data_IF_483669188363
#
_entry.id   IF_483669188363
#
_cell.length_a   1.000
_cell.length_b   1.000
_cell.length_c   1.000
_cell.angle_alpha   90.00
_cell.angle_beta   90.00
_cell.angle_gamma   90.00
#
_symmetry.space_group_name_H-M   'P 1'
#
loop_
_entity.id
_entity.type
_entity.pdbx_description
1 polymer ?
#
# COMPACT_ATOMS: atom_id res chain seq x y z
N UNK A 1 -32.53 17.39 -9.91
CA UNK A 1 -31.52 16.57 -9.43
C UNK A 1 -30.01 16.65 -9.39
N UNK A 2 -29.58 17.76 -8.75
CA UNK A 2 -28.69 17.42 -7.49
C UNK A 2 -27.42 16.56 -7.84
N UNK A 3 -26.66 17.67 -8.07
CA UNK A 3 -24.86 17.38 -8.57
C UNK A 3 -23.75 16.74 -6.59
N UNK A 4 -24.84 16.81 -6.01
CA UNK A 4 -25.02 15.97 -4.24
C UNK A 4 -24.89 14.47 -4.39
N UNK A 5 -25.87 14.00 -5.19
CA UNK A 5 -26.07 12.49 -5.03
C UNK A 5 -25.11 11.96 -6.07
N UNK A 6 -24.83 12.81 -7.46
CA UNK A 6 -24.27 11.67 -8.78
C UNK A 6 -22.38 11.92 -7.89
N UNK A 7 -22.23 12.86 -7.14
CA UNK A 7 -20.58 12.92 -6.15
C UNK A 7 -20.70 12.01 -5.66
N UNK A 8 -21.79 11.90 -4.87
CA UNK A 8 -21.80 10.64 -3.79
C UNK A 8 -21.48 9.21 -4.57
N UNK A 9 -22.80 8.94 -5.44
CA UNK A 9 -22.36 7.89 -6.61
C UNK A 9 -21.00 7.29 -7.02
N UNK A 10 -20.42 7.98 -7.70
CA UNK A 10 -18.89 8.62 -8.29
C UNK A 10 -17.53 7.58 -7.32
N UNK A 11 -17.81 8.60 -5.74
CA UNK A 11 -17.07 8.07 -4.81
C UNK A 11 -17.52 6.75 -4.34
N UNK A 12 -18.43 6.45 -4.27
CA UNK A 12 -18.52 4.73 -3.73
C UNK A 12 -18.11 3.95 -4.94
N UNK A 13 -18.41 4.10 -6.05
CA UNK A 13 -17.90 2.97 -7.27
C UNK A 13 -16.46 3.28 -6.82
N UNK A 14 -15.59 4.23 -6.84
CA UNK A 14 -14.21 4.27 -6.86
C UNK A 14 -14.02 3.25 -5.51
N UNK A 15 -14.35 3.89 -4.32
CA UNK A 15 -14.29 3.00 -2.97
C UNK A 15 -14.11 1.29 -3.34
N UNK A 16 -15.35 1.50 -3.78
CA UNK A 16 -15.79 -0.28 -4.13
C UNK A 16 -15.13 -0.64 -4.95
N UNK A 17 -14.82 -0.05 -5.80
CA UNK A 17 -13.51 -1.06 -6.76
C UNK A 17 -11.70 -1.21 -6.29
N UNK A 18 -11.58 -0.50 -5.42
CA UNK A 18 -10.02 -0.75 -4.77
C UNK A 18 -10.72 -1.37 -3.46
N UNK A 19 -11.82 -1.88 -2.91
CA UNK A 19 -12.09 -2.74 -2.01
C UNK A 19 -11.94 -4.02 -2.50
N UNK A 20 -12.69 -3.96 -3.93
CA UNK A 20 -12.52 -5.21 -4.35
C UNK A 20 -11.07 -5.73 -4.89
N UNK A 21 -10.36 -4.54 -5.19
CA UNK A 21 -8.70 -5.09 -5.60
C UNK A 21 -8.42 -5.73 -4.97
N UNK A 22 -7.75 -5.05 -3.37
CA UNK A 22 -7.67 -5.48 -2.05
C UNK A 22 -8.32 -6.62 -1.88
N UNK A 23 -9.46 -7.08 -1.87
CA UNK A 23 -10.12 -8.55 -1.27
C UNK A 23 -9.59 -9.73 -2.23
N UNK A 24 -9.32 -8.81 -3.91
CA UNK A 24 -8.51 -9.73 -5.02
C UNK A 24 -7.27 -10.43 -4.37
N UNK A 25 -6.36 -9.37 -4.40
CA UNK A 25 -5.18 -9.16 -3.79
C UNK A 25 -5.03 -10.54 -2.35
N UNK A 26 -5.81 -10.11 -1.57
CA UNK A 26 -6.13 -10.89 0.19
C UNK A 26 -6.08 -12.21 -0.40
N UNK A 27 -6.77 -12.90 -1.16
CA UNK A 27 -7.52 -14.30 -1.80
C UNK A 27 -6.30 -14.89 -2.22
N UNK A 28 -5.68 -13.99 -3.47
CA UNK A 28 -4.32 -14.69 -3.97
C UNK A 28 -3.30 -15.04 -2.87
N UNK A 29 -3.26 -14.35 -1.86
CA UNK A 29 -2.17 -14.43 -0.67
C UNK A 29 -3.02 -15.70 0.37
N UNK A 30 -3.49 -16.03 0.15
CA UNK A 30 -4.43 -16.62 0.86
C UNK A 30 -3.93 -18.25 0.09
N UNK A 31 -4.02 -18.20 -0.86
CA UNK A 31 -3.95 -19.09 -2.16
C UNK A 31 -2.42 -19.49 -2.45
N UNK A 32 -1.43 -18.64 -2.06
CA UNK A 32 0.25 -18.56 -2.32
C UNK A 32 0.88 -18.77 -1.00
N UNK A 33 -0.08 -19.21 -0.18
CA UNK A 33 0.66 -19.34 1.94
C UNK A 33 1.33 -18.02 2.08
N UNK A 34 0.84 -16.77 1.44
CA UNK A 34 1.47 -15.67 2.56
C UNK A 34 0.72 -15.08 3.24
N UNK A 35 0.44 -15.71 4.34
CA UNK A 35 -0.61 -15.54 5.62
C UNK A 35 -0.43 -14.07 6.50
N UNK A 36 0.73 -14.01 6.33
CA UNK A 36 1.27 -12.63 7.21
C UNK A 36 0.94 -11.36 5.75
N UNK A 37 0.96 -11.73 4.28
CA UNK A 37 0.23 -10.10 3.72
C UNK A 37 -0.73 -10.16 3.78
N UNK A 38 -1.92 -11.95 3.62
CA UNK A 38 -3.14 -11.58 3.71
C UNK A 38 -4.18 -10.89 4.83
N UNK A 39 -3.59 -11.44 5.86
CA UNK A 39 -3.73 -10.29 7.15
C UNK A 39 -3.59 -8.72 7.14
N UNK A 40 -2.31 -8.29 6.09
CA UNK A 40 -2.14 -7.00 6.11
C UNK A 40 -3.47 -6.81 5.47
N UNK A 41 -3.87 -7.18 4.31
CA UNK A 41 -4.59 -6.62 3.21
C UNK A 41 -6.22 -7.02 4.15
N UNK A 42 -6.23 -7.49 4.43
CA UNK A 42 -7.49 -8.19 5.32
C UNK A 42 -7.78 -6.87 6.15
N UNK A 43 -7.05 -6.27 7.04
CA UNK A 43 -7.19 -5.19 8.11
C UNK A 43 -7.36 -3.95 6.78
N UNK A 44 -6.72 -4.07 6.37
CA UNK A 44 -7.28 -2.70 5.40
C UNK A 44 -8.20 -2.94 4.42
N UNK A 45 -8.82 -3.86 3.64
CA UNK A 45 -10.04 -4.26 3.68
C UNK A 45 -11.10 -3.64 4.90
N UNK A 46 -10.91 -4.19 6.27
CA UNK A 46 -11.83 -3.87 6.89
C UNK A 46 -12.21 -2.48 7.59
N UNK A 47 -10.74 -1.50 7.49
CA UNK A 47 -10.19 0.06 7.83
C UNK A 47 -11.54 0.46 6.67
N UNK A 48 -11.12 -0.15 5.49
CA UNK A 48 -11.60 0.70 4.23
C UNK A 48 -13.08 0.61 4.11
N UNK A 49 -13.87 -0.59 4.21
CA UNK A 49 -15.36 -1.02 4.24
C UNK A 49 -15.74 0.02 5.83
N UNK A 50 -15.21 -0.38 7.08
CA UNK A 50 -15.95 1.20 8.13
C UNK A 50 -15.61 2.58 7.68
N UNK A 51 -15.18 2.91 7.19
CA UNK A 51 -14.50 4.52 6.47
C UNK A 51 -15.83 4.45 5.56
N UNK A 52 -16.14 3.42 4.56
CA UNK A 52 -16.97 3.77 3.68
C UNK A 52 -18.24 4.15 4.03
N UNK A 53 -18.52 2.81 5.29
CA UNK A 53 -20.09 2.88 6.03
C UNK A 53 -19.96 3.97 7.18
N UNK A 54 -19.12 4.61 6.94
CA UNK A 54 -18.78 6.05 8.14
C UNK A 54 -18.90 5.40 9.57
N UNK A 55 -18.73 4.42 10.12
CA UNK A 55 -17.91 4.05 11.39
C UNK A 55 -16.68 4.63 12.19
N UNK A 56 -15.65 4.91 11.02
CA UNK A 56 -14.70 5.43 11.40
C UNK A 56 -15.21 7.45 11.14
N UNK A 57 -14.80 7.78 12.66
CA UNK A 57 -15.40 9.19 12.73
C UNK A 57 -13.62 9.73 11.71
N UNK A 58 -14.34 11.15 10.77
CA UNK A 58 -13.25 11.54 10.62
C UNK A 58 -12.51 12.41 11.37
N UNK A 59 -11.08 11.97 11.73
CA UNK A 59 -10.10 13.33 12.13
C UNK A 59 -10.60 15.01 12.25
N UNK A 60 -11.01 15.39 13.29
CA UNK A 60 -11.08 16.65 13.07
C UNK A 60 -9.51 17.91 13.62
N UNK A 61 -8.56 16.95 13.23
CA UNK A 61 -7.50 17.58 14.19
C UNK A 61 -6.27 17.81 13.08
N UNK A 62 -6.09 18.78 12.79
CA UNK A 62 -5.19 19.41 11.74
C UNK A 62 -4.11 19.00 12.17
N UNK A 63 -3.36 17.65 11.17
CA UNK A 63 -1.91 17.38 11.27
C UNK A 63 -1.10 18.08 10.70
N UNK A 64 -0.20 18.67 11.51
CA UNK A 64 1.13 19.30 10.91
C UNK A 64 2.24 18.29 10.62
N UNK A 65 2.53 18.28 10.09
CA UNK A 65 4.41 17.53 9.57
C UNK A 65 5.12 18.21 10.71
N UNK A 66 5.82 17.77 11.49
CA UNK A 66 7.46 18.27 11.91
C UNK A 66 8.10 18.81 11.33
N UNK A 67 9.08 19.57 11.56
CA UNK A 67 10.11 20.69 10.88
C UNK A 67 11.11 19.65 10.40
N UNK A 68 11.05 20.16 9.36
CA UNK A 68 11.27 19.41 8.06
C UNK A 68 12.97 18.62 8.10
N UNK A 69 13.78 19.31 9.03
CA UNK A 69 14.94 18.83 9.81
C UNK A 69 14.68 17.41 10.93
N UNK A 70 13.80 17.47 11.62
CA UNK A 70 13.27 16.23 12.34
C UNK A 70 12.85 15.12 11.19
N UNK A 71 11.85 15.90 10.33
CA UNK A 71 11.75 14.80 9.34
C UNK A 71 12.56 14.15 8.52
N UNK A 72 13.79 14.67 8.36
CA UNK A 72 14.78 14.24 7.44
C UNK A 72 15.88 13.46 8.62
N UNK A 73 16.19 13.87 9.47
CA UNK A 73 17.32 13.33 10.57
C UNK A 73 16.13 11.59 10.74
N UNK A 74 14.53 11.88 10.97
CA UNK A 74 13.59 10.70 11.24
C UNK A 74 14.13 9.60 9.54
N UNK A 75 13.80 10.40 9.16
CA UNK A 75 14.23 9.17 7.76
C UNK A 75 15.62 8.77 7.15
N UNK A 76 16.57 9.73 7.81
CA UNK A 76 18.10 9.29 7.28
C UNK A 76 18.05 7.90 8.92
N UNK A 77 17.59 7.85 9.91
CA UNK A 77 17.63 6.90 10.84
C UNK A 77 16.79 5.80 10.57
N UNK A 78 16.10 5.99 9.80
CA UNK A 78 15.05 4.99 9.86
C UNK A 78 15.61 4.20 8.09
N UNK A 79 16.33 4.70 7.40
CA UNK A 79 17.21 4.37 6.39
C UNK A 79 18.45 3.75 6.58
N UNK A 80 19.27 3.83 7.48
CA UNK A 80 20.36 3.39 8.13
C UNK A 80 19.90 2.12 8.62
N UNK A 81 18.61 2.12 9.63
CA UNK A 81 18.19 0.75 10.53
C UNK A 81 18.04 0.11 9.03
N UNK A 82 17.16 0.32 8.18
CA UNK A 82 16.49 -0.37 7.32
C UNK A 82 17.76 -1.02 6.72
N UNK A 83 18.50 -0.35 6.32
CA UNK A 83 19.36 -0.99 5.59
C UNK A 83 20.75 -1.85 6.06
N UNK A 84 20.86 -1.89 7.15
CA UNK A 84 22.12 -2.25 8.08
C UNK A 84 21.21 -4.04 8.79
N UNK A 85 19.61 -4.16 8.88
CA UNK A 85 18.84 -4.36 9.52
C UNK A 85 18.59 -5.73 8.61
N UNK A 86 18.85 -7.20 9.03
CA UNK A 86 18.03 -8.10 7.99
C UNK A 86 16.89 -8.24 7.34
N UNK A 87 16.60 -8.30 6.34
CA UNK A 87 15.30 -7.67 5.90
C UNK A 87 13.92 -8.56 6.35
N UNK A 88 14.33 -9.74 6.59
CA UNK A 88 13.22 -10.89 7.06
C UNK A 88 13.34 -10.98 8.16
N UNK A 89 13.49 -10.20 9.46
CA UNK A 89 13.99 -10.23 10.62
C UNK A 89 12.77 -9.62 11.15
N UNK A 90 12.49 -10.06 12.72
CA UNK A 90 11.41 -9.35 13.07
C UNK A 90 11.12 -8.15 13.26
N UNK A 91 12.30 -7.09 13.75
CA UNK A 91 12.55 -5.85 13.52
C UNK A 91 12.43 -5.07 12.51
N UNK A 92 12.76 -5.38 11.25
CA UNK A 92 12.41 -4.95 10.17
C UNK A 92 11.01 -4.76 9.50
N UNK A 93 10.28 -5.86 10.16
CA UNK A 93 8.73 -6.25 9.81
C UNK A 93 8.10 -5.15 11.14
N UNK A 94 8.43 -5.29 12.04
CA UNK A 94 7.94 -4.00 13.09
C UNK A 94 8.32 -3.09 12.31
N UNK A 95 9.33 -2.28 12.19
CA UNK A 95 9.63 -1.19 11.39
C UNK A 95 8.93 -0.72 10.42
N UNK A 96 8.53 -1.38 9.40
CA UNK A 96 7.72 -1.16 8.60
C UNK A 96 6.16 -1.10 9.09
N UNK A 97 5.68 -1.72 10.26
CA UNK A 97 4.08 -1.83 10.19
C UNK A 97 4.52 -0.62 11.25
N UNK A 98 5.23 -0.02 11.62
CA UNK A 98 5.25 0.97 12.58
C UNK A 98 5.39 2.22 11.24
N UNK A 99 5.50 2.28 10.58
CA UNK A 99 6.07 3.42 9.87
C UNK A 99 4.31 3.59 8.83
N UNK A 100 4.38 2.23 8.45
CA UNK A 100 2.68 2.49 7.66
C UNK A 100 1.47 3.14 8.20
N UNK A 101 1.16 2.36 9.79
CA UNK A 101 0.78 2.57 10.49
C UNK A 101 0.97 4.51 10.98
N UNK A 102 1.63 4.66 11.33
CA UNK A 102 2.06 5.79 10.98
C UNK A 102 1.53 6.92 9.95
N UNK A 103 1.91 6.58 8.67
CA UNK A 103 1.15 6.82 7.10
C UNK A 103 -0.53 6.78 7.54
N UNK A 104 -0.52 5.92 7.78
CA UNK A 104 -2.38 5.89 7.68
C UNK A 104 -2.90 6.50 8.68
N UNK A 105 -2.34 6.68 9.89
CA UNK A 105 -2.78 8.15 10.78
C UNK A 105 -2.58 9.10 10.28
N UNK A 106 -1.33 9.79 9.74
CA UNK A 106 -1.46 10.99 9.07
C UNK A 106 -2.05 11.61 7.75
N UNK A 107 -1.49 9.93 7.03
CA UNK A 107 -3.00 10.79 6.18
C UNK A 107 -3.99 9.55 5.71
N UNK A 108 -4.59 9.55 6.97
CA UNK A 108 -6.30 9.25 7.31
C UNK A 108 -6.88 10.49 6.71
N UNK A 109 -8.11 10.32 5.62
CA UNK A 109 -8.93 11.55 5.34
C UNK A 109 -9.82 11.92 6.74
N UNK A 110 -9.53 13.73 7.05
CA UNK A 110 -10.16 14.12 8.18
C UNK A 110 -12.09 14.11 7.38
N UNK A 111 -12.60 13.38 6.49
CA UNK A 111 -13.94 13.42 6.53
C UNK A 111 -14.30 11.93 5.73
N UNK A 112 -15.61 11.30 6.16
CA UNK A 112 -15.82 10.07 5.83
C UNK A 112 -15.84 10.10 4.51
N UNK A 113 -15.82 8.60 3.92
CA UNK A 113 -15.93 8.43 2.24
C UNK A 113 -16.70 9.38 1.27
N UNK A 114 -17.87 9.37 2.19
CA UNK A 114 -19.36 9.82 1.41
C UNK A 114 -19.22 11.60 1.30
N UNK A 115 -18.34 12.28 1.93
CA UNK A 115 -18.33 13.40 2.52
C UNK A 115 -16.78 13.73 1.31
N UNK A 116 -16.26 13.26 0.89
CA UNK A 116 -14.79 13.66 0.14
C UNK A 116 -15.29 14.23 -1.76
N UNK A 117 -14.37 15.56 -1.74
CA UNK A 117 -14.70 15.80 -3.13
C UNK A 117 -14.72 14.84 -3.88
N UNK A 118 -14.81 14.90 -5.83
CA UNK A 118 -15.22 13.75 -6.81
C UNK A 118 -13.56 13.48 -6.64
N UNK A 119 -13.03 12.92 -7.18
CA UNK A 119 -12.22 12.58 -7.40
C UNK A 119 -11.49 13.37 -8.80
N UNK A 120 -10.56 14.05 -9.17
CA UNK A 120 -10.19 14.66 -10.64
C UNK A 120 -9.88 13.74 -11.69
N UNK A 121 -10.29 14.10 -12.72
CA UNK A 121 -9.31 12.97 -13.86
C UNK A 121 -8.10 12.94 -14.08
N UNK A 122 -7.11 13.78 -13.53
CA UNK A 122 -5.54 12.86 -13.27
C UNK A 122 -5.76 11.57 -12.20
N UNK A 123 -6.16 11.98 -11.33
CA UNK A 123 -6.43 10.92 -9.55
C UNK A 123 -7.02 9.65 -10.51
N UNK A 124 -8.06 9.89 -10.97
CA UNK A 124 -8.89 8.49 -11.32
C UNK A 124 -7.94 7.95 -12.82
N UNK A 125 -7.12 8.13 -13.66
CA UNK A 125 -6.53 8.20 -14.48
C UNK A 125 -5.66 7.18 -13.56
N UNK A 126 -4.35 7.68 -12.74
CA UNK A 126 -3.30 7.37 -11.54
C UNK A 126 -4.17 5.70 -11.29
N UNK A 127 -5.41 6.10 -10.75
CA UNK A 127 -6.04 4.98 -10.29
C UNK A 127 -6.36 3.73 -11.12
N UNK A 128 -7.14 4.02 -11.93
CA UNK A 128 -6.71 2.72 -13.15
C UNK A 128 -5.30 2.26 -13.29
N UNK A 129 -4.68 3.12 -13.67
CA UNK A 129 -3.11 2.55 -13.71
C UNK A 129 -2.82 1.20 -12.50
N UNK A 130 -2.79 2.22 -11.56
CA UNK A 130 -2.23 1.60 -10.52
C UNK A 130 -3.33 0.24 -10.31
N UNK A 131 -4.35 0.45 -10.20
CA UNK A 131 -5.16 -0.95 -10.22
C UNK A 131 -5.32 -1.99 -11.32
N UNK A 132 -4.57 -1.58 -12.51
CA UNK A 132 -4.19 -2.55 -13.87
C UNK A 132 -2.95 -2.72 -13.00
N UNK A 133 -1.59 -2.45 -12.59
CA UNK A 133 -0.90 -2.88 -12.03
C UNK A 133 -0.80 -4.18 -11.06
N UNK A 134 -1.40 -3.61 -10.33
CA UNK A 134 -1.94 -4.03 -9.25
C UNK A 134 -2.33 -5.91 -9.14
N UNK A 135 -3.14 -5.54 -10.46
CA UNK A 135 -3.71 -7.17 -11.07
C UNK A 135 -2.89 -7.70 -11.57
N UNK A 136 -2.46 -7.09 -12.51
CA UNK A 136 -1.24 -7.96 -14.06
C UNK A 136 0.10 -8.16 -12.42
N UNK A 137 0.27 -7.81 -11.54
CA UNK A 137 0.96 -8.26 -10.89
C UNK A 137 0.50 -9.73 -9.65
N UNK A 138 -0.77 -9.44 -9.25
CA UNK A 138 -1.50 -10.69 -8.54
C UNK A 138 -1.85 -12.12 -9.25
N UNK A 139 -1.91 -11.45 -10.60
CA UNK A 139 -2.08 -12.47 -12.00
C UNK A 139 -0.53 -13.02 -11.99
N UNK A 140 0.36 -12.48 -12.11
CA UNK A 140 1.15 -13.23 -12.41
C UNK A 140 2.08 -14.02 -11.38
N UNK A 141 2.18 -13.27 -10.40
CA UNK A 141 2.65 -13.79 -8.83
C UNK A 141 1.66 -15.61 -8.66
N UNK A 142 0.33 -15.25 -9.00
CA UNK A 142 -0.56 -16.91 -8.73
C UNK A 142 -0.34 -17.50 -9.65
N UNK A 143 0.14 -17.31 -11.30
CA UNK A 143 0.50 -17.67 -12.47
C UNK A 143 1.86 -18.45 -12.36
N UNK A 144 2.79 -17.85 -11.42
CA UNK A 144 4.21 -18.47 -11.28
C UNK A 144 4.20 -19.62 -10.50
N UNK A 145 3.16 -19.08 -8.97
CA UNK A 145 3.25 -20.14 -8.08
C UNK A 145 2.44 -21.44 -8.60
N UNK A 146 1.42 -21.44 -9.47
CA UNK A 146 0.50 -22.38 -9.98
C UNK A 146 1.54 -23.25 -10.99
N UNK A 147 2.16 -22.96 -11.70
CA UNK A 147 3.20 -23.77 -12.80
C UNK A 147 4.42 -23.93 -11.62
N UNK A 148 4.98 -23.23 -10.72
CA UNK A 148 5.82 -23.54 -10.28
C UNK A 148 5.60 -24.94 -9.14
N UNK A 149 4.13 -25.27 -8.74
CA UNK A 149 3.86 -26.34 -7.98
C UNK A 149 3.44 -27.74 -8.81
N UNK A 150 3.04 -27.24 -10.02
CA UNK A 150 2.50 -28.46 -10.82
C UNK A 150 3.64 -28.73 -11.87
N UNK A 151 4.57 -27.89 -12.11
CA UNK A 151 5.85 -28.29 -13.63
C UNK A 151 6.82 -29.49 -12.60
N UNK A 152 6.96 -30.35 -13.54
CA UNK A 152 8.47 -31.28 -13.03
C UNK A 152 9.40 -30.33 -12.42
N UNK A 153 9.95 -29.34 -13.37
CA UNK A 153 10.83 -28.16 -13.36
C UNK A 153 10.64 -27.60 -11.81
N UNK A 154 9.46 -27.34 -11.08
CA UNK A 154 9.53 -26.79 -9.86
C UNK A 154 9.53 -25.32 -10.09
N UNK A 155 9.69 -24.51 -9.29
CA UNK A 155 9.81 -22.98 -8.55
C UNK A 155 10.91 -21.90 -9.63
N UNK A 156 11.91 -22.93 -10.07
CA UNK A 156 13.34 -22.34 -10.40
C UNK A 156 12.90 -21.91 -11.80
N UNK A 157 12.09 -22.79 -12.56
CA UNK A 157 11.70 -22.19 -13.91
C UNK A 157 10.70 -21.15 -13.67
N UNK A 158 9.86 -21.43 -12.88
CA UNK A 158 8.75 -19.89 -13.12
C UNK A 158 9.07 -19.49 -11.95
N UNK A 159 9.96 -18.23 -11.69
CA UNK A 159 9.94 -17.43 -10.47
C UNK A 159 9.01 -16.47 -10.10
N UNK A 160 8.15 -16.26 -9.64
CA UNK A 160 7.70 -15.30 -8.84
C UNK A 160 8.26 -13.85 -9.08
N UNK A 161 7.35 -12.68 -8.91
CA UNK A 161 8.16 -11.36 -9.09
C UNK A 161 8.91 -11.24 -7.94
N UNK A 162 8.67 -11.81 -6.41
CA UNK A 162 8.73 -11.42 -5.42
C UNK A 162 10.22 -12.02 -5.58
N UNK A 163 10.49 -13.65 -6.13
CA UNK A 163 11.36 -14.31 -6.30
C UNK A 163 12.61 -13.09 -7.01
N UNK A 164 12.26 -12.87 -7.95
CA UNK A 164 13.25 -11.51 -9.14
C UNK A 164 13.62 -10.58 -8.13
N UNK A 165 12.84 -9.86 -7.55
CA UNK A 165 13.11 -8.94 -6.72
C UNK A 165 13.94 -9.09 -5.40
N UNK A 166 14.11 -10.48 -4.90
CA UNK A 166 14.60 -10.53 -3.97
C UNK A 166 16.65 -10.43 -3.61
N UNK A 167 16.79 -11.15 -5.07
CA UNK A 167 18.17 -11.01 -4.85
C UNK A 167 18.71 -9.27 -5.24
N UNK A 168 17.87 -8.46 -5.57
CA UNK A 168 18.08 -7.12 -5.90
C UNK A 168 17.73 -6.36 -4.18
N UNK A 169 16.88 -7.09 -3.76
CA UNK A 169 16.70 -6.33 -2.36
C UNK A 169 17.55 -6.56 -1.57
N UNK A 170 17.95 -7.75 -1.54
CA UNK A 170 19.00 -8.38 -0.57
C UNK A 170 20.86 -7.69 -1.05
N UNK A 171 20.75 -7.65 -1.91
CA UNK A 171 22.47 -6.53 -1.97
C UNK A 171 22.10 -5.39 -1.57
N UNK A 172 23.40 -5.22 -1.35
CA UNK A 172 23.54 -4.14 -0.19
C UNK A 172 22.98 -2.34 -0.68
N UNK A 173 23.30 -2.71 -1.76
CA UNK A 173 22.98 -1.10 -3.32
C UNK A 173 21.67 -1.42 -3.87
N UNK A 174 20.97 -2.48 -3.90
CA UNK A 174 19.73 -2.59 -4.11
C UNK A 174 18.51 -2.41 -3.18
N UNK A 175 19.00 -3.00 -2.09
CA UNK A 175 18.65 -2.72 -0.97
C UNK A 175 18.63 -0.92 -0.46
N UNK A 176 19.71 -0.31 -0.43
CA UNK A 176 19.32 1.02 -0.17
C UNK A 176 18.57 1.65 -1.12
N UNK A 177 18.67 1.73 -2.45
CA UNK A 177 17.83 2.49 -3.21
C UNK A 177 16.46 1.98 -3.25
N UNK A 178 16.16 0.50 -2.66
CA UNK A 178 14.86 0.60 -2.49
C UNK A 178 13.71 1.47 -1.68
N UNK A 179 14.64 0.92 -0.26
CA UNK A 179 14.54 1.72 1.17
C UNK A 179 14.44 3.43 1.09
N UNK A 180 15.58 3.79 0.07
CA UNK A 180 15.13 5.13 -0.13
C UNK A 180 14.42 6.19 -0.68
N UNK A 181 14.32 5.06 -1.76
CA UNK A 181 13.05 5.29 -2.94
C UNK A 181 11.78 5.59 -1.98
N UNK A 182 11.48 4.17 -1.56
CA UNK A 182 10.67 3.68 -0.53
C UNK A 182 9.75 5.25 0.28
N UNK A 183 10.60 5.78 0.47
CA UNK A 183 10.95 6.67 2.16
C UNK A 183 10.14 7.94 1.41
N UNK A 184 11.37 8.43 0.18
CA UNK A 184 11.13 9.80 -0.74
C UNK A 184 9.29 9.72 -1.36
N UNK A 185 9.06 8.35 -1.39
CA UNK A 185 7.94 8.04 -1.98
C UNK A 185 6.64 8.34 -1.19
N UNK A 186 7.10 7.69 -0.23
CA UNK A 186 6.12 7.88 1.17
C UNK A 186 5.90 9.43 1.90
N UNK A 187 7.37 9.72 1.90
CA UNK A 187 7.10 11.52 2.19
C UNK A 187 6.28 12.05 1.46
N UNK A 188 6.75 12.05 0.08
CA UNK A 188 6.01 13.05 -1.01
C UNK A 188 4.86 13.23 -0.96
N UNK A 189 3.71 11.32 -0.59
CA UNK A 189 2.78 11.17 -0.73
C UNK A 189 2.00 11.66 0.63
N UNK A 190 2.45 11.79 1.75
CA UNK A 190 2.20 12.15 3.07
C UNK A 190 1.98 13.64 2.85
N UNK A 191 2.98 14.57 2.10
CA UNK A 191 3.30 16.07 1.94
C UNK A 191 2.03 16.57 1.59
N UNK A 192 1.53 15.83 0.29
CA UNK A 192 0.85 16.05 -0.49
C UNK A 192 -1.30 16.17 -0.11
N UNK A 193 -1.16 14.75 0.96
CA UNK A 193 -1.96 15.06 1.56
C UNK A 193 -2.60 16.16 2.41
N UNK A 194 -1.03 16.02 3.91
CA UNK A 194 -1.36 17.22 4.55
C UNK A 194 -1.13 18.71 3.96
N UNK A 195 -0.87 18.88 2.84
CA UNK A 195 -0.53 20.20 2.15
C UNK A 195 -1.94 20.52 1.59
N UNK A 196 -3.03 19.85 1.83
CA UNK A 196 -4.28 20.47 1.69
C UNK A 196 -5.12 20.49 2.38
#
# INVERSE_FOLDING_TARGET
MEPSAQRQQVNRFATSAWILILVIICAVQIFRPAYLDALIFAIAIVALVADAVGVIPGSVRARRLPPGAVVLVGLIAIAATLIFVPRHSVVSGAIVALIGTAAIAFAWPDRPASARDEWTRPVKRSGVLWAAVAVATCLWELAMYLLGSFAPSGRDNYPALSDLLDPLADGALGKAAFVVIWLLVGLFLTRRVVSR
#
